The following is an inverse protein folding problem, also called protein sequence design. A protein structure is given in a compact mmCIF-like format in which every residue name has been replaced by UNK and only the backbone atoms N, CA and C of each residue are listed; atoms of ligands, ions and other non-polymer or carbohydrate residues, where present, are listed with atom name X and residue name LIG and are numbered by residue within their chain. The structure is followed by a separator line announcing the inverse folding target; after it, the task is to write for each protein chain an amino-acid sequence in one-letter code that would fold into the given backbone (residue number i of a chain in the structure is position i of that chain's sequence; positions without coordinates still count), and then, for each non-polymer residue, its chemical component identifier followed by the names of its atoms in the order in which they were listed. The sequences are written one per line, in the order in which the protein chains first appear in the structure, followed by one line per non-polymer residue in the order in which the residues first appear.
data_IF_930131930526
#
_entry.id   IF_930131930526
#
_cell.length_a   1.000
_cell.length_b   1.000
_cell.length_c   1.000
_cell.angle_alpha   90.00
_cell.angle_beta   90.00
_cell.angle_gamma   90.00
#
_symmetry.space_group_name_H-M   'P 1'
#
loop_
_entity.id
_entity.type
_entity.pdbx_description
1 polymer ?
#
# COMPACT_ATOMS: atom_id res chain seq x y z
N UNK A 1 -2.58 11.14 -30.80
CA UNK A 1 -2.36 10.99 -29.26
C UNK A 1 -3.55 10.36 -28.69
N UNK A 2 -3.06 8.56 -28.64
CA UNK A 2 -4.00 7.67 -28.79
C UNK A 2 -5.41 7.83 -27.94
N UNK A 3 -6.54 8.10 -28.22
CA UNK A 3 -8.39 7.73 -27.56
C UNK A 3 -7.99 6.43 -26.76
N UNK A 4 -7.12 5.28 -26.83
CA UNK A 4 -7.00 4.51 -25.96
C UNK A 4 -6.47 4.65 -25.01
N UNK A 5 -5.51 5.91 -24.84
CA UNK A 5 -4.93 6.03 -23.28
C UNK A 5 -5.57 6.68 -22.29
N UNK A 6 -6.68 7.32 -22.68
CA UNK A 6 -7.31 8.26 -22.16
C UNK A 6 -8.39 7.30 -20.73
N UNK A 7 -8.54 6.33 -21.22
CA UNK A 7 -9.51 4.92 -20.69
C UNK A 7 -8.58 4.78 -19.38
N UNK A 8 -9.15 5.03 -18.17
CA UNK A 8 -8.67 4.47 -16.72
C UNK A 8 -8.33 3.29 -16.66
N UNK A 9 -9.85 2.54 -16.90
CA UNK A 9 -9.85 1.15 -16.58
C UNK A 9 -8.70 0.12 -17.89
N UNK A 10 -8.63 1.07 -19.51
CA UNK A 10 -7.75 0.05 -20.21
C UNK A 10 -6.33 0.16 -19.56
N UNK A 11 -6.03 1.58 -18.78
CA UNK A 11 -4.92 1.75 -18.68
C UNK A 11 -4.34 0.90 -17.29
N UNK A 12 -5.33 0.34 -16.20
CA UNK A 12 -5.01 -0.11 -15.22
C UNK A 12 -4.90 -1.76 -15.35
N UNK A 13 -5.96 -1.92 -16.50
CA UNK A 13 -5.81 -3.78 -17.46
C UNK A 13 -4.54 -3.69 -17.85
N UNK A 14 -4.19 -2.65 -18.49
CA UNK A 14 -2.81 -2.97 -19.05
C UNK A 14 -1.79 -3.23 -18.25
N UNK A 15 -1.63 -2.31 -17.40
CA UNK A 15 -1.06 -2.06 -16.41
C UNK A 15 -0.65 -3.23 -15.46
N UNK A 16 -1.66 -4.35 -15.19
CA UNK A 16 -2.23 -5.03 -14.92
C UNK A 16 -1.77 -6.52 -15.51
N UNK A 17 -1.17 -6.19 -17.42
CA UNK A 17 -1.65 -7.47 -17.94
C UNK A 17 -0.08 -8.82 -17.64
N UNK A 18 0.02 -10.00 -18.43
CA UNK A 18 0.96 -10.61 -18.18
C UNK A 18 2.11 -10.18 -19.14
N UNK A 19 1.92 -9.66 -20.55
CA UNK A 19 2.81 -8.89 -21.46
C UNK A 19 3.65 -7.87 -20.50
N UNK A 20 3.21 -7.11 -19.71
CA UNK A 20 3.90 -5.83 -18.59
C UNK A 20 4.56 -6.75 -17.50
N UNK A 21 4.06 -7.94 -17.08
CA UNK A 21 4.37 -8.84 -15.60
C UNK A 21 5.61 -9.27 -16.29
N UNK A 22 5.96 -9.59 -17.67
CA UNK A 22 7.26 -10.25 -18.19
C UNK A 22 8.92 -9.09 -18.78
N UNK A 23 8.34 -8.08 -19.23
CA UNK A 23 8.81 -7.00 -19.45
C UNK A 23 9.23 -6.71 -18.51
N UNK A 24 8.93 -6.09 -17.21
CA UNK A 24 9.48 -5.98 -15.68
C UNK A 24 10.06 -7.17 -14.82
N UNK A 25 10.10 -8.24 -15.18
CA UNK A 25 10.99 -9.89 -14.77
C UNK A 25 12.23 -9.27 -14.13
N UNK A 26 13.40 -8.70 -15.76
CA UNK A 26 14.57 -8.13 -15.38
C UNK A 26 15.02 -6.94 -14.31
N UNK A 27 13.47 -6.03 -14.15
CA UNK A 27 14.48 -4.96 -13.49
C UNK A 27 13.41 -5.57 -12.18
N UNK A 28 12.72 -6.38 -11.82
CA UNK A 28 12.15 -6.72 -10.26
C UNK A 28 13.28 -7.79 -9.82
N UNK A 29 13.60 -8.43 -10.79
CA UNK A 29 15.05 -9.74 -9.90
C UNK A 29 16.44 -8.23 -9.97
N UNK A 30 17.02 -7.73 -10.41
CA UNK A 30 17.73 -7.15 -10.06
C UNK A 30 17.75 -5.90 -8.74
N UNK A 31 16.24 -5.29 -8.87
CA UNK A 31 16.24 -4.57 -7.68
C UNK A 31 16.11 -5.63 -6.21
N UNK A 32 15.35 -6.44 -6.24
CA UNK A 32 15.31 -7.32 -5.47
C UNK A 32 16.83 -8.07 -4.90
N UNK A 33 17.65 -8.05 -5.70
CA UNK A 33 18.80 -8.93 -5.60
C UNK A 33 20.00 -8.19 -5.35
N UNK A 34 19.58 -6.49 -4.59
CA UNK A 34 20.67 -5.81 -4.18
C UNK A 34 19.72 -5.28 -3.00
N UNK A 35 18.41 -5.55 -2.58
CA UNK A 35 18.45 -5.07 -1.61
C UNK A 35 18.41 -6.11 -0.29
N UNK A 36 18.07 -5.72 1.11
CA UNK A 36 18.04 -6.42 1.80
C UNK A 36 16.88 -6.29 2.34
N UNK A 37 16.05 -7.11 3.02
CA UNK A 37 15.11 -7.19 4.15
C UNK A 37 14.93 -7.34 5.16
N UNK A 38 14.29 -6.02 5.97
CA UNK A 38 13.95 -5.99 7.42
C UNK A 38 12.62 -6.07 7.97
N UNK A 39 12.73 -6.43 9.32
CA UNK A 39 11.49 -6.42 9.89
C UNK A 39 11.08 -5.51 11.06
N UNK A 40 11.03 -4.40 10.73
CA UNK A 40 10.37 -3.38 11.66
C UNK A 40 9.59 -3.30 12.72
N UNK A 41 9.69 -3.66 14.35
CA UNK A 41 8.71 -3.94 15.15
C UNK A 41 8.34 -2.59 15.87
N UNK A 42 6.34 -1.83 15.52
CA UNK A 42 6.04 -0.86 16.18
C UNK A 42 6.25 -0.86 17.31
N UNK A 43 5.83 0.34 18.32
CA UNK A 43 5.94 0.59 19.69
C UNK A 43 4.12 -0.32 19.95
N UNK A 44 3.20 -0.40 19.15
CA UNK A 44 1.88 -1.64 19.53
C UNK A 44 2.05 -3.06 18.82
N UNK A 45 3.77 -3.48 18.97
CA UNK A 45 3.72 -4.69 18.39
C UNK A 45 3.70 -5.25 16.89
N UNK A 46 3.04 -4.24 16.35
CA UNK A 46 3.05 -4.48 15.10
C UNK A 46 4.56 -4.88 13.87
N UNK A 47 4.13 -5.37 12.84
CA UNK A 47 5.79 -5.97 12.16
C UNK A 47 5.19 -5.69 10.77
N UNK A 48 6.35 -4.82 10.67
CA UNK A 48 6.70 -3.99 9.02
C UNK A 48 7.71 -4.85 8.16
N UNK A 49 7.25 -5.20 7.15
CA UNK A 49 8.40 -5.81 5.97
C UNK A 49 9.19 -3.95 5.71
N UNK A 50 10.51 -4.05 5.27
CA UNK A 50 11.20 -2.97 4.86
C UNK A 50 12.17 -3.79 4.04
N UNK A 51 12.09 -3.82 2.62
CA UNK A 51 13.15 -3.58 1.44
C UNK A 51 13.71 -2.73 1.11
N UNK A 52 14.98 -2.62 1.87
CA UNK A 52 16.11 -1.11 1.28
C UNK A 52 17.56 -1.57 0.57
N UNK A 53 17.84 -0.70 0.00
CA UNK A 53 19.06 -0.68 -1.02
C UNK A 53 19.66 0.93 0.21
N UNK A 54 20.85 0.31 0.25
CA UNK A 54 21.77 1.38 0.96
C UNK A 54 23.41 1.85 0.06
N UNK A 55 23.53 2.18 -0.46
CA UNK A 55 24.34 2.90 -1.34
C UNK A 55 24.64 4.21 -1.90
N UNK A 56 23.34 5.26 -1.45
CA UNK A 56 23.37 6.55 -1.70
C UNK A 56 23.50 7.19 -0.81
N UNK A 57 23.04 8.68 -1.19
CA UNK A 57 22.62 9.38 0.22
C UNK A 57 21.17 9.92 0.00
N UNK A 58 20.78 9.71 -1.05
CA UNK A 58 19.48 9.75 -1.46
C UNK A 58 18.64 8.85 -1.16
N UNK A 59 17.64 8.82 -0.72
CA UNK A 59 16.50 7.00 -0.18
C UNK A 59 15.32 7.87 -0.38
N UNK A 60 14.27 7.30 -1.54
CA UNK A 60 12.96 7.27 -1.87
C UNK A 60 12.27 6.10 -1.52
N UNK A 61 11.57 6.17 0.06
CA UNK A 61 10.70 5.62 0.91
C UNK A 61 9.39 5.22 -0.16
N UNK A 62 8.76 4.07 -0.48
CA UNK A 62 7.55 3.92 -1.21
C UNK A 62 6.52 2.91 -0.31
N UNK A 63 5.20 3.54 -0.70
CA UNK A 63 4.12 2.95 -0.05
C UNK A 63 3.01 2.35 -1.03
N UNK A 64 3.18 1.21 -1.28
CA UNK A 64 2.01 0.77 -2.50
C UNK A 64 0.05 1.30 -2.46
N UNK A 65 -0.25 0.96 -3.42
CA UNK A 65 -1.62 1.06 -3.30
C UNK A 65 -2.06 -0.45 -2.29
N UNK A 66 -3.56 0.13 -2.27
CA UNK A 66 -4.18 -0.84 -1.60
C UNK A 66 -4.47 -2.16 -2.13
N UNK A 67 -3.69 -3.74 -0.91
CA UNK A 67 -3.49 -5.07 -1.95
C UNK A 67 -2.26 -4.93 -2.58
N UNK A 68 -1.74 -4.08 -2.36
CA UNK A 68 0.01 -4.00 -3.79
C UNK A 68 1.01 -4.31 -2.75
N UNK A 69 2.52 -4.38 -3.04
CA UNK A 69 3.19 -4.63 -2.73
C UNK A 69 4.42 -4.37 -3.31
N UNK A 70 5.93 -4.61 -2.98
CA UNK A 70 7.02 -4.11 -3.43
C UNK A 70 7.85 -4.42 -4.76
N UNK A 71 6.81 -5.34 -5.26
CA UNK A 71 7.01 -5.83 -7.02
C UNK A 71 6.13 -5.31 -7.49
N UNK A 72 5.03 -4.13 -7.19
CA UNK A 72 4.02 -4.08 -8.03
C UNK A 72 4.60 -3.22 -9.16
N UNK A 73 3.54 -3.50 -10.61
CA UNK A 73 4.02 -3.40 -11.49
C UNK A 73 3.95 -1.60 -11.82
N UNK A 74 3.34 -0.94 -11.15
CA UNK A 74 3.17 0.51 -11.31
C UNK A 74 4.30 0.83 -10.33
N UNK A 75 4.95 0.67 -9.80
CA UNK A 75 6.31 0.80 -8.68
C UNK A 75 7.51 0.73 -9.10
N UNK A 76 7.66 -0.66 -9.74
CA UNK A 76 8.58 -1.35 -9.97
C UNK A 76 9.77 0.02 -11.11
N UNK A 77 9.26 -0.09 -12.51
CA UNK A 77 9.93 0.95 -13.09
C UNK A 77 10.29 2.66 -12.39
N UNK A 78 9.69 2.74 -11.42
CA UNK A 78 10.06 4.28 -11.13
C UNK A 78 11.05 3.68 -10.23
N UNK A 79 10.99 2.82 -9.78
CA UNK A 79 12.02 2.21 -8.24
C UNK A 79 13.20 2.34 -8.85
N UNK A 80 13.80 1.10 -10.33
CA UNK A 80 14.78 1.60 -10.77
C UNK A 80 15.11 2.54 -11.42
N UNK A 81 14.49 3.21 -11.89
CA UNK A 81 14.77 4.18 -12.62
C UNK A 81 15.50 5.19 -11.51
N UNK A 82 14.81 5.60 -10.80
CA UNK A 82 15.07 6.75 -9.09
C UNK A 82 16.68 5.61 -9.11
N UNK A 83 16.89 4.55 -9.31
CA UNK A 83 18.09 3.59 -8.56
C UNK A 83 19.50 3.88 -9.42
N UNK A 84 18.63 3.63 -10.62
CA UNK A 84 19.54 4.31 -11.64
C UNK A 84 20.18 5.48 -11.49
N UNK A 85 19.57 6.69 -11.08
CA UNK A 85 19.80 8.44 -10.71
C UNK A 85 20.49 8.25 -9.22
N UNK A 86 20.65 7.63 -8.71
CA UNK A 86 21.30 7.62 -7.62
C UNK A 86 20.72 7.98 -6.25
N UNK A 87 19.06 7.04 -6.29
CA UNK A 87 18.56 7.02 -4.81
C UNK A 87 18.61 5.83 -4.45
N UNK A 88 18.92 5.67 -3.42
CA UNK A 88 17.91 4.21 -2.67
C UNK A 88 16.55 4.03 -2.49
N UNK A 89 16.37 2.80 -2.40
CA UNK A 89 14.75 2.46 -2.66
C UNK A 89 14.75 1.33 -0.81
N UNK A 90 13.65 2.15 -0.68
CA UNK A 90 12.89 1.47 0.64
C UNK A 90 11.28 1.21 0.23
N UNK A 91 10.91 0.03 0.23
CA UNK A 91 9.84 -0.38 -0.03
C UNK A 91 9.64 -0.89 0.82
N UNK A 92 7.92 -0.44 1.54
CA UNK A 92 7.71 -0.93 2.48
C UNK A 92 6.34 -1.54 2.23
N UNK A 93 6.13 -2.81 2.90
CA UNK A 93 4.57 -3.75 3.22
C UNK A 93 3.92 -3.19 4.39
N UNK A 94 2.67 -2.25 3.95
CA UNK A 94 1.74 -2.04 4.91
C UNK A 94 1.14 -3.62 5.68
N UNK A 95 0.69 -3.42 6.74
CA UNK A 95 -0.21 -4.52 7.10
C UNK A 95 -0.40 -5.07 6.05
N UNK A 96 -0.67 -6.62 6.26
CA UNK A 96 -1.50 -7.37 5.26
C UNK A 96 -1.36 -7.27 3.85
N UNK A 97 -0.39 -6.71 3.24
CA UNK A 97 0.30 -6.52 1.93
C UNK A 97 1.49 -7.24 1.36
N UNK A 98 1.71 -7.25 0.48
CA UNK A 98 2.80 -8.40 -0.31
C UNK A 98 2.50 -9.56 0.77
N UNK A 99 1.86 -10.62 0.60
CA UNK A 99 1.23 -11.60 1.72
C UNK A 99 2.16 -11.41 3.27
N UNK A 100 1.83 -10.73 3.81
CA UNK A 100 2.87 -10.39 4.71
C UNK A 100 1.35 -10.54 6.27
N UNK A 101 0.56 -11.16 5.64
CA UNK A 101 -0.36 -12.07 6.65
C UNK A 101 -0.15 -12.49 7.95
N UNK A 102 1.01 -13.34 8.15
CA UNK A 102 1.79 -14.45 9.08
C UNK A 102 2.35 -12.99 9.96
N UNK A 103 2.39 -11.70 9.59
CA UNK A 103 2.83 -11.13 10.74
C UNK A 103 2.52 -9.91 11.63
N UNK A 104 1.32 -10.32 11.21
CA UNK A 104 0.37 -9.46 12.12
C UNK A 104 -0.84 -10.42 12.26
N UNK A 105 -1.74 -10.52 13.46
CA UNK A 105 -3.19 -11.20 13.96
C UNK A 105 -4.43 -10.19 13.62
N UNK A 106 -3.83 -8.83 13.56
CA UNK A 106 -5.00 -7.68 13.57
C UNK A 106 -5.05 -7.44 12.04
N UNK A 107 -6.46 -7.28 11.43
CA UNK A 107 -6.23 -6.73 10.10
C UNK A 107 -5.75 -5.52 10.26
N UNK A 108 -5.53 -5.18 8.63
CA UNK A 108 -4.74 -3.54 8.06
C UNK A 108 -6.25 -2.86 8.23
N UNK A 109 -5.77 -1.22 8.92
CA UNK A 109 -7.06 -1.04 8.89
C UNK A 109 -6.02 1.02 8.39
N UNK A 110 -7.10 1.41 7.37
CA UNK A 110 -6.43 3.04 6.86
C UNK A 110 -6.93 3.45 7.58
N UNK A 111 -7.41 3.43 9.13
CA UNK A 111 -7.85 4.65 10.56
C UNK A 111 -6.37 4.61 10.53
N UNK A 112 -6.19 3.87 11.29
CA UNK A 112 -4.85 3.55 12.13
C UNK A 112 -3.57 3.36 11.40
N UNK A 113 -2.49 4.53 11.27
CA UNK A 113 -1.48 4.04 10.26
C UNK A 113 -0.21 4.82 11.43
N UNK A 114 -0.58 4.15 12.80
CA UNK A 114 0.14 4.49 13.97
C UNK A 114 1.90 3.61 13.40
N UNK A 115 1.96 2.36 13.49
CA UNK A 115 2.92 1.19 12.85
C UNK A 115 3.68 2.20 11.45
N UNK A 116 3.20 2.58 10.71
CA UNK A 116 3.75 3.20 9.24
C UNK A 116 4.33 4.55 9.13
N UNK A 117 3.50 4.98 10.70
CA UNK A 117 4.36 6.71 11.05
C UNK A 117 5.97 6.13 11.74
N UNK A 118 5.77 4.85 13.04
CA UNK A 118 7.03 4.88 13.60
C UNK A 118 7.98 4.19 12.71
N UNK A 119 7.26 3.52 11.46
CA UNK A 119 8.66 3.07 10.90
C UNK A 119 9.32 3.83 9.68
N UNK A 120 8.59 5.13 9.41
CA UNK A 120 8.81 6.08 8.93
C UNK A 120 9.83 6.96 9.59
N UNK A 121 9.63 7.20 10.83
CA UNK A 121 10.42 7.85 11.80
C UNK A 121 11.58 7.06 12.31
N UNK A 122 11.42 6.06 12.24
CA UNK A 122 12.95 5.14 12.38
C UNK A 122 13.59 4.61 10.85
N UNK A 123 13.19 5.28 10.20
CA UNK A 123 14.04 5.06 9.09
C UNK A 123 14.75 6.58 9.03
N UNK A 124 14.04 8.01 9.42
CA UNK A 124 14.40 9.69 8.96
C UNK A 124 15.73 9.08 10.67
N UNK A 125 15.52 8.34 11.65
CA UNK A 125 16.68 8.67 12.21
C UNK A 125 18.17 7.30 12.22
N UNK A 126 17.27 6.19 11.27
CA UNK A 126 18.75 5.05 10.86
C UNK A 126 19.12 6.00 9.66
N UNK A 127 18.74 6.92 8.75
CA UNK A 127 19.35 7.81 7.64
C UNK A 127 19.36 9.25 8.18
N UNK A 128 19.34 9.44 9.20
CA UNK A 128 19.72 11.22 9.46
C UNK A 128 20.35 11.74 9.15
N UNK A 129 21.68 11.67 8.07
CA UNK A 129 23.00 11.87 7.00
C UNK A 129 22.11 11.79 5.65
N UNK A 130 21.04 11.40 5.00
CA UNK A 130 20.38 10.92 4.11
C UNK A 130 19.34 12.35 4.05
N UNK A 131 18.98 12.42 2.26
CA UNK A 131 17.95 13.31 1.67
C UNK A 131 17.26 11.89 1.66
N UNK A 132 15.70 12.29 2.24
CA UNK A 132 14.60 11.36 1.90
C UNK A 132 13.48 11.70 1.63
N UNK A 133 12.72 11.33 0.75
CA UNK A 133 11.58 11.42 0.00
C UNK A 133 10.47 10.67 0.28
N UNK A 134 9.26 10.84 0.22
CA UNK A 134 8.28 9.41 0.11
C UNK A 134 7.62 9.45 -0.82
N UNK A 135 7.00 8.39 -1.41
CA UNK A 135 6.08 8.12 -2.75
C UNK A 135 4.99 7.46 -2.58
N UNK A 136 3.40 7.59 -2.80
CA UNK A 136 2.68 6.83 -2.29
C UNK A 136 1.61 7.17 -3.32
N UNK A 137 0.91 5.35 -3.98
CA UNK A 137 -0.03 5.29 -4.84
C UNK A 137 -0.88 5.21 -4.16
N UNK A 138 -1.86 5.44 -5.07
CA UNK A 138 -3.17 5.13 -4.50
C UNK A 138 -3.60 5.24 -3.26
N UNK A 139 -4.16 4.11 -2.21
CA UNK A 139 -3.88 4.16 -0.77
C UNK A 139 -2.45 4.65 0.21
N UNK A 140 -1.45 4.08 -0.40
CA UNK A 140 -0.36 4.62 0.36
C UNK A 140 -0.02 6.04 -0.62
N UNK A 141 -0.76 6.95 -1.16
CA UNK A 141 -0.26 8.14 -1.45
C UNK A 141 -1.66 8.85 -0.41
N UNK A 142 -2.73 8.18 0.03
CA UNK A 142 -3.45 9.01 1.37
C UNK A 142 -2.38 8.53 2.99
N UNK A 143 -1.74 7.22 2.79
CA UNK A 143 -0.88 7.05 4.09
C UNK A 143 0.33 8.24 3.88
N UNK A 144 0.62 8.17 2.73
CA UNK A 144 2.14 9.09 2.31
C UNK A 144 1.28 10.91 2.90
N UNK A 145 0.39 10.80 2.81
CA UNK A 145 0.33 12.25 3.02
C UNK A 145 -0.21 12.63 4.01
N UNK A 146 -0.69 11.65 5.47
CA UNK A 146 -0.96 11.35 6.46
C UNK A 146 0.11 11.65 7.23
N UNK A 147 1.61 10.36 6.52
CA UNK A 147 2.26 10.47 7.56
C UNK A 147 3.40 11.97 7.26
N UNK A 148 3.01 12.51 6.43
CA UNK A 148 3.65 14.06 6.11
C UNK A 148 3.43 14.81 6.68
N UNK A 149 1.91 14.65 7.37
CA UNK A 149 1.24 15.42 8.08
C UNK A 149 1.92 15.36 9.27
N UNK A 150 2.01 14.61 9.78
CA UNK A 150 2.47 14.30 11.38
C UNK A 150 3.23 14.88 11.62
N UNK A 151 3.26 15.74 12.92
CA UNK A 151 4.36 16.66 13.92
C UNK A 151 5.53 15.64 14.09
N UNK A 152 6.06 14.43 14.23
CA UNK A 152 6.93 13.61 14.33
C UNK A 152 7.83 12.86 12.89
N UNK A 153 7.41 13.84 11.49
CA UNK A 153 7.87 13.47 10.32
C UNK A 153 8.09 14.98 9.74
N UNK A 154 9.75 15.54 9.75
CA UNK A 154 9.78 16.80 9.93
C UNK A 154 10.92 16.71 8.68
N UNK A 155 11.81 15.76 8.64
CA UNK A 155 12.82 15.30 7.87
C UNK A 155 12.64 14.81 6.32
N UNK A 156 11.00 14.89 5.53
CA UNK A 156 10.92 14.21 4.59
C UNK A 156 11.27 15.55 3.73
N UNK A 157 12.31 15.56 2.75
CA UNK A 157 12.12 16.37 1.72
C UNK A 157 11.70 16.79 0.28
N UNK A 158 11.14 15.89 0.19
CA UNK A 158 9.33 15.80 -0.98
C UNK A 158 8.54 14.96 -0.08
N UNK A 159 7.60 14.86 -0.13
CA UNK A 159 6.18 13.92 -0.52
C UNK A 159 5.89 13.51 -2.01
N UNK A 160 6.13 12.89 -2.99
CA UNK A 160 4.98 12.88 -4.45
C UNK A 160 3.69 11.65 -4.10
N UNK A 161 2.81 12.07 -3.98
CA UNK A 161 1.65 10.90 -4.18
C UNK A 161 1.22 10.97 -5.69
N UNK A 162 0.74 9.76 -6.00
CA UNK A 162 0.22 9.53 -7.56
C UNK A 162 -1.07 8.86 -7.41
N UNK A 163 -2.36 9.71 -7.85
CA UNK A 163 -3.99 9.24 -7.41
C UNK A 163 -4.19 8.40 -6.39
N UNK A 164 -3.69 9.96 -5.17
CA UNK A 164 -4.09 9.30 -3.47
C UNK A 164 -5.69 9.38 -3.61
N UNK A 165 -6.17 8.46 -2.83
CA UNK A 165 -7.47 8.12 -2.25
C UNK A 165 -7.56 9.78 -0.93
N UNK A 166 -8.63 10.77 -1.75
CA UNK A 166 -8.81 11.59 -1.26
C UNK A 166 -10.16 11.59 -0.07
N UNK A 167 -11.15 11.24 -0.99
CA UNK A 167 -12.60 10.93 -0.43
C UNK A 167 -12.45 9.08 -0.31
N UNK A 168 -12.34 8.28 0.83
CA UNK A 168 -12.59 6.74 0.70
C UNK A 168 -13.91 6.40 0.07
N UNK A 169 -15.31 7.09 0.73
CA UNK A 169 -16.61 6.77 0.09
C UNK A 169 -16.59 6.91 -1.16
N UNK A 170 -16.40 7.99 -1.84
CA UNK A 170 -16.10 8.03 -3.47
C UNK A 170 -14.98 7.32 -4.17
N UNK A 171 -14.19 6.94 -3.65
CA UNK A 171 -13.23 6.12 -4.24
C UNK A 171 -13.32 4.72 -4.09
N UNK A 172 -14.07 4.02 -3.17
CA UNK A 172 -14.94 2.87 -3.11
C UNK A 172 -15.91 2.82 -4.35
N UNK A 173 -16.91 3.83 -3.96
CA UNK A 173 -18.29 3.65 -4.67
C UNK A 173 -17.95 3.54 -6.31
N UNK A 174 -16.72 4.55 -6.54
CA UNK A 174 -16.31 4.36 -8.51
C UNK A 174 -15.73 3.07 -8.40
N UNK A 175 -14.61 2.33 -7.29
CA UNK A 175 -14.60 1.68 -7.89
C UNK A 175 -15.68 0.13 -7.52
N UNK A 176 -16.18 0.47 -7.43
CA UNK A 176 -17.47 -0.59 -7.44
C UNK A 176 -18.65 -0.50 -8.74
N UNK A 177 -18.45 0.95 -9.13
CA UNK A 177 -19.58 1.08 -10.28
C UNK A 177 -18.81 1.20 -11.41
N UNK A 178 -17.43 1.51 -12.02
CA UNK A 178 -16.82 1.40 -12.62
C UNK A 178 -16.78 0.36 -14.12
N UNK A 179 -16.42 -0.43 -13.00
CA UNK A 179 -15.68 -1.80 -13.41
C UNK A 179 -16.10 -3.24 -13.14
N UNK A 180 -16.55 -4.08 -13.57
CA UNK A 180 -17.27 -5.35 -12.64
C UNK A 180 -15.37 -5.82 -12.62
N UNK A 181 -14.89 -5.47 -13.72
CA UNK A 181 -13.54 -6.47 -14.01
C UNK A 181 -12.67 -6.03 -12.66
N UNK A 182 -12.39 -4.88 -12.37
CA UNK A 182 -11.52 -4.49 -11.41
C UNK A 182 -12.10 -4.64 -10.09
N UNK A 183 -13.34 -4.52 -9.92
CA UNK A 183 -13.82 -5.08 -8.36
C UNK A 183 -13.81 -6.49 -8.02
N UNK A 184 -13.73 -7.27 -9.19
CA UNK A 184 -14.31 -8.69 -9.23
C UNK A 184 -12.58 -9.07 -8.61
N UNK A 185 -11.41 -8.43 -9.25
CA UNK A 185 -10.10 -8.62 -9.25
C UNK A 185 -10.01 -8.53 -7.89
N UNK A 186 -9.77 -7.06 -6.98
CA UNK A 186 -9.69 -6.32 -6.12
C UNK A 186 -10.50 -7.56 -4.76
N UNK A 187 -11.09 -7.91 -5.04
CA UNK A 187 -12.13 -8.57 -4.16
C UNK A 187 -11.94 -10.31 -3.81
N UNK A 188 -11.48 -10.14 -4.69
CA UNK A 188 -10.86 -11.52 -4.98
C UNK A 188 -9.38 -11.53 -4.55
N UNK A 189 -8.36 -10.51 -4.14
CA UNK A 189 -7.32 -10.40 -3.86
C UNK A 189 -7.10 -10.04 -2.15
N UNK A 190 -8.35 -9.20 -1.64
CA UNK A 190 -8.39 -9.04 -0.67
C UNK A 190 -9.53 -10.52 -0.07
N UNK A 191 -10.02 -11.22 -0.55
CA UNK A 191 -10.77 -12.60 0.04
C UNK A 191 -9.32 -13.51 0.01
N UNK A 192 -8.42 -13.15 -0.69
CA UNK A 192 -7.63 -14.21 -0.51
C UNK A 192 -6.28 -13.88 0.61
N UNK A 193 -6.72 -12.55 1.01
CA UNK A 193 -5.84 -12.12 2.15
C UNK A 193 -6.33 -12.74 3.74
N UNK A 194 -7.93 -12.23 3.57
CA UNK A 194 -8.86 -12.85 4.11
C UNK A 194 -8.55 -14.53 4.63
N UNK A 195 -8.21 -15.48 3.69
CA UNK A 195 -8.72 -16.71 4.35
C UNK A 195 -7.02 -17.09 4.49
N UNK A 196 -6.11 -16.44 4.20
CA UNK A 196 -4.70 -16.59 4.71
C UNK A 196 -4.86 -16.57 6.52
N UNK A 197 -5.33 -15.29 6.89
CA UNK A 197 -5.61 -14.69 8.32
C UNK A 197 -6.83 -15.61 8.78
N UNK A 198 -7.63 -15.85 8.81
CA UNK A 198 -8.33 -17.38 8.96
C UNK A 198 -7.66 -18.47 9.35
N UNK A 199 -6.80 -19.10 7.96
CA UNK A 199 -5.96 -20.20 8.32
C UNK A 199 -4.89 -19.84 9.72
N UNK A 200 -4.12 -18.59 9.30
CA UNK A 200 -2.99 -18.76 10.42
C UNK A 200 -3.45 -18.16 11.69
N UNK A 201 -4.23 -18.14 12.29
CA UNK A 201 -5.00 -17.21 13.25
C UNK A 201 -6.10 -17.96 13.65
N UNK A 202 -6.97 -18.29 12.81
CA UNK A 202 -8.17 -18.94 13.27
C UNK A 202 -9.38 -17.88 13.83
N UNK A 203 -9.53 -16.93 12.96
CA UNK A 203 -10.19 -15.47 13.26
C UNK A 203 -11.30 -15.96 12.33
N UNK A 204 -12.76 -15.82 13.33
CA UNK A 204 -13.85 -16.01 12.97
C UNK A 204 -14.56 -14.90 11.77
N UNK A 205 -14.06 -14.82 10.31
CA UNK A 205 -14.01 -14.13 9.55
C UNK A 205 -14.22 -14.98 7.80
N UNK A 206 -14.92 -15.86 8.20
CA UNK A 206 -15.34 -16.35 7.26
C UNK A 206 -16.63 -16.11 6.18
N UNK A 207 -17.68 -15.22 7.26
CA UNK A 207 -18.70 -14.35 6.84
C UNK A 207 -18.15 -13.42 6.06
N UNK A 208 -16.98 -12.58 5.95
CA UNK A 208 -16.28 -12.28 5.18
C UNK A 208 -16.14 -12.51 3.44
N UNK A 209 -16.04 -13.73 4.05
CA UNK A 209 -15.97 -14.00 1.64
C UNK A 209 -17.52 -14.51 1.45
N UNK A 210 -18.54 -14.56 1.72
CA UNK A 210 -19.94 -14.12 0.64
C UNK A 210 -19.98 -13.08 0.35
N UNK A 211 -19.51 -11.91 0.62
CA UNK A 211 -19.10 -10.21 -0.16
C UNK A 211 -19.01 -10.36 -1.26
N UNK A 212 -19.99 -9.54 -2.39
CA UNK A 212 -19.56 -9.52 -3.71
C UNK A 212 -19.25 -8.12 -4.54
N UNK A 213 -19.11 -7.18 -3.56
CA UNK A 213 -18.94 -6.02 -3.68
C UNK A 213 -17.70 -5.14 -2.47
N UNK A 214 -17.35 -4.11 -2.62
CA UNK A 214 -16.12 -3.71 -1.83
C UNK A 214 -16.69 -3.06 -0.81
N UNK A 215 -18.19 -2.51 -0.94
CA UNK A 215 -18.84 -1.66 0.37
C UNK A 215 -19.18 -2.62 0.70
N UNK A 216 -19.99 -3.33 0.81
CA UNK A 216 -19.98 -4.47 1.68
C UNK A 216 -19.02 -5.40 2.82
N UNK A 217 -18.06 -5.80 2.15
CA UNK A 217 -17.36 -6.35 2.92
C UNK A 217 -16.63 -5.48 3.69
N UNK A 218 -16.06 -3.50 3.42
CA UNK A 218 -15.79 -2.87 4.17
C UNK A 218 -16.98 -2.66 5.40
N UNK A 219 -18.19 -2.90 5.25
CA UNK A 219 -19.11 -2.63 6.27
C UNK A 219 -18.79 -3.82 7.47
N UNK A 220 -18.90 -4.77 6.87
CA UNK A 220 -18.25 -5.78 7.45
C UNK A 220 -17.51 -6.00 8.54
N UNK A 221 -16.25 -5.29 7.95
CA UNK A 221 -15.14 -5.47 8.55
C UNK A 221 -15.17 -3.92 9.43
N UNK A 222 -15.73 -3.36 8.96
CA UNK A 222 -16.36 -1.83 9.85
C UNK A 222 -17.14 -2.42 10.87
N UNK A 223 -18.06 -3.15 11.32
CA UNK A 223 -18.78 -3.91 12.45
C UNK A 223 -18.34 -4.50 13.18
N UNK A 224 -17.16 -5.51 12.51
CA UNK A 224 -16.86 -6.61 13.29
C UNK A 224 -15.31 -6.39 13.86
N UNK A 225 -14.88 -5.45 12.89
CA UNK A 225 -13.30 -5.40 13.22
C UNK A 225 -12.35 -4.04 13.24
N UNK A 226 -13.08 -3.07 13.79
CA UNK A 226 -13.24 -1.64 14.06
C UNK A 226 -13.50 -1.25 15.14
N UNK A 227 -12.96 0.13 15.59
CA UNK A 227 -14.09 0.55 16.84
C UNK A 227 -14.90 1.32 16.29
N UNK A 228 -15.33 1.62 15.24
CA UNK A 228 -16.15 2.34 14.44
C UNK A 228 -17.57 1.81 14.18
N UNK A 229 -18.44 2.59 14.66
CA UNK A 229 -20.37 2.28 14.61
C UNK A 229 -20.58 2.14 13.18
N UNK A 230 -19.91 3.17 12.46
CA UNK A 230 -20.51 3.13 11.34
C UNK A 230 -19.75 3.55 10.20
N UNK A 231 -19.90 2.70 8.98
CA UNK A 231 -18.76 3.06 7.71
C UNK A 231 -18.78 4.30 7.26
N UNK A 232 -19.04 5.23 7.32
CA UNK A 232 -19.28 6.38 7.00
C UNK A 232 -18.18 7.30 8.13
N UNK A 233 -18.20 6.82 9.17
CA UNK A 233 -17.36 7.25 10.10
C UNK A 233 -16.08 6.59 10.27
N UNK A 234 -16.19 5.45 9.35
CA UNK A 234 -14.79 5.00 9.14
C UNK A 234 -14.21 5.98 8.23
N UNK A 235 -14.87 5.90 7.20
CA UNK A 235 -14.64 6.44 5.72
C UNK A 235 -13.98 7.99 5.93
N UNK A 236 -14.35 9.05 6.80
CA UNK A 236 -14.79 10.39 7.19
C UNK A 236 -13.11 10.04 7.96
N UNK A 237 -12.83 8.99 8.48
CA UNK A 237 -11.41 9.05 9.52
C UNK A 237 -10.13 8.99 9.02
N UNK A 238 -10.24 8.36 7.50
CA UNK A 238 -8.83 8.80 6.91
C UNK A 238 -9.04 9.44 5.88
N UNK A 239 -10.37 10.11 5.28
CA UNK A 239 -10.34 11.05 4.58
C UNK A 239 -8.68 12.29 4.48
N UNK A 240 -8.52 12.89 3.42
CA UNK A 240 -7.60 13.74 3.70
C UNK A 240 -8.59 14.93 3.32
N UNK A 241 -8.28 15.74 3.80
CA UNK A 241 -9.16 16.86 4.28
C UNK A 241 -8.03 18.32 4.25
#
# INVERSE_FOLDING_TARGET
MNRLLKNGLLNTLLASSPFRESQQKPLRKKLNSISSKEIFKSSNSQLIEVFQTDNFRKKVIFFPGWLGHKDSKYLIPLADLLYSRGFDIIRIHPIDHGDSEHLNEDFFRATDIRALIEVVKYLGQKFSNNELHLIGFSLGGNISLRISASPEINFLKKTIVLSPVINPENSMNAMDKNSWILRKYFINKWKKTIRRKIDLYNINAKEALKHKNIKNLTEYFTDNFTPHSHVRDLFSAYAVT
#
